data_IF_279600983276
#
_entry.id   IF_279600983276
#
_cell.length_a   1.000
_cell.length_b   1.000
_cell.length_c   1.000
_cell.angle_alpha   90.00
_cell.angle_beta   90.00
_cell.angle_gamma   90.00
#
_symmetry.space_group_name_H-M   'P 1'
#
loop_
_entity.id
_entity.type
_entity.pdbx_description
1 polymer ?
#
# COMPACT_ATOMS: atom_id res chain seq x y z
N UNK A 1 -22.08 -72.86 1.38
CA UNK A 1 -21.08 -72.17 2.17
C UNK A 1 -20.13 -72.05 0.73
N UNK A 2 -20.09 -70.62 1.06
CA UNK A 2 -19.07 -69.94 -0.28
C UNK A 2 -18.08 -69.06 0.70
N UNK A 3 -16.72 -69.10 0.96
CA UNK A 3 -15.97 -68.68 2.16
C UNK A 3 -15.81 -67.38 1.38
N UNK A 4 -15.80 -66.31 2.20
CA UNK A 4 -15.71 -64.89 2.11
C UNK A 4 -14.07 -64.63 2.16
N UNK A 5 -13.22 -64.72 1.31
CA UNK A 5 -11.74 -64.56 2.33
C UNK A 5 -11.40 -62.49 2.13
N UNK A 6 -11.25 -62.05 2.86
CA UNK A 6 -11.32 -61.04 3.31
C UNK A 6 -10.14 -60.01 3.45
N UNK A 7 -9.06 -60.36 2.27
CA UNK A 7 -7.46 -59.87 2.13
C UNK A 7 -7.50 -59.58 1.04
N UNK A 8 -7.73 -58.75 -0.03
CA UNK A 8 -7.50 -57.89 -1.22
C UNK A 8 -7.35 -56.87 -0.69
N UNK A 9 -5.43 -56.23 -0.46
CA UNK A 9 -4.94 -55.76 -0.04
C UNK A 9 -4.87 -54.53 -1.33
N UNK A 10 -6.17 -53.49 -1.44
CA UNK A 10 -5.52 -52.39 -2.82
C UNK A 10 -4.39 -52.13 -2.41
N UNK A 11 -3.51 -53.07 -3.63
CA UNK A 11 -1.91 -52.48 -3.64
C UNK A 11 -1.85 -51.55 -4.56
N UNK A 12 -3.32 -51.05 -5.53
CA UNK A 12 -3.05 -49.72 -6.38
C UNK A 12 -3.95 -48.74 -5.89
N UNK A 13 -3.75 -47.79 -4.32
CA UNK A 13 -4.45 -46.76 -3.81
C UNK A 13 -2.60 -45.56 -4.50
N UNK A 14 -3.40 -44.76 -5.19
CA UNK A 14 -2.21 -43.94 -4.99
C UNK A 14 -1.92 -43.45 -4.24
N UNK A 15 -0.33 -43.89 -3.60
CA UNK A 15 -0.09 -43.06 -2.83
C UNK A 15 0.61 -41.46 -3.04
N UNK A 16 -0.16 -41.10 -2.34
CA UNK A 16 -0.68 -39.11 -1.90
C UNK A 16 0.50 -39.09 -1.48
N UNK A 17 1.39 -39.29 -2.32
CA UNK A 17 3.43 -38.82 -1.56
C UNK A 17 3.54 -37.60 -2.22
N UNK A 18 3.00 -36.41 -1.72
CA UNK A 18 3.78 -34.88 -2.01
C UNK A 18 5.38 -35.28 -2.05
N UNK A 19 5.84 -34.74 -3.15
CA UNK A 19 7.42 -34.84 -3.33
C UNK A 19 7.72 -33.87 -1.75
N UNK A 20 9.16 -34.09 -1.64
CA UNK A 20 9.86 -33.42 -0.78
C UNK A 20 9.28 -31.81 -1.04
N UNK A 21 9.12 -30.87 0.32
CA UNK A 21 9.26 -29.56 -0.15
C UNK A 21 10.05 -28.91 -1.24
N UNK A 22 11.06 -29.26 -1.00
CA UNK A 22 12.38 -28.88 -1.82
C UNK A 22 12.68 -28.64 -3.16
N UNK A 23 12.09 -30.02 -3.45
CA UNK A 23 11.89 -30.75 -4.96
C UNK A 23 10.56 -30.26 -5.68
N UNK A 24 9.43 -30.41 -4.26
CA UNK A 24 8.13 -29.72 -5.15
C UNK A 24 8.06 -27.49 -5.02
N UNK A 25 9.25 -27.39 -4.32
CA UNK A 25 9.52 -25.93 -4.86
C UNK A 25 10.30 -25.56 -6.31
N UNK A 26 10.89 -26.69 -6.43
CA UNK A 26 11.57 -26.31 -7.81
C UNK A 26 10.70 -26.77 -8.91
N UNK A 27 9.90 -27.92 -8.77
CA UNK A 27 8.86 -28.28 -9.49
C UNK A 27 7.94 -27.04 -10.29
N UNK A 28 7.44 -26.35 -9.04
CA UNK A 28 6.25 -24.95 -8.99
C UNK A 28 7.47 -23.88 -10.45
N UNK A 29 8.57 -23.72 -9.82
CA UNK A 29 9.69 -22.94 -10.49
C UNK A 29 9.66 -23.25 -11.90
N UNK A 30 9.39 -24.53 -12.39
CA UNK A 30 9.55 -25.04 -13.67
C UNK A 30 8.45 -25.01 -14.72
N UNK A 31 7.24 -24.72 -13.59
CA UNK A 31 6.27 -24.88 -14.03
C UNK A 31 5.66 -23.15 -14.23
N UNK A 32 6.67 -22.39 -13.81
CA UNK A 32 6.49 -20.93 -13.66
C UNK A 32 6.08 -20.24 -13.10
N UNK A 33 5.06 -21.27 -12.00
CA UNK A 33 4.56 -20.55 -10.53
C UNK A 33 5.41 -19.67 -9.74
N UNK A 34 6.56 -19.77 -9.51
CA UNK A 34 7.83 -19.15 -8.47
C UNK A 34 9.27 -19.04 -9.74
N UNK A 35 9.87 -17.92 -8.90
CA UNK A 35 10.87 -17.13 -10.20
C UNK A 35 11.83 -18.30 -9.70
N UNK A 36 13.29 -17.96 -9.89
CA UNK A 36 14.46 -18.38 -9.50
C UNK A 36 14.63 -17.69 -8.63
N UNK A 37 14.44 -16.09 -7.88
CA UNK A 37 14.72 -15.41 -6.95
C UNK A 37 14.23 -16.07 -5.64
N UNK A 38 12.85 -16.53 -5.66
CA UNK A 38 12.12 -17.29 -5.12
C UNK A 38 12.58 -18.29 -4.21
N UNK A 39 12.78 -19.04 -4.76
CA UNK A 39 14.20 -20.73 -4.84
C UNK A 39 15.38 -20.12 -3.96
N UNK A 40 15.94 -18.87 -4.77
CA UNK A 40 17.50 -18.62 -4.23
C UNK A 40 17.03 -18.07 -2.63
N UNK A 41 16.14 -17.72 -2.36
CA UNK A 41 15.42 -16.71 -1.61
C UNK A 41 15.60 -18.19 -0.43
N UNK A 42 15.01 -18.57 -0.58
CA UNK A 42 14.27 -20.09 0.34
C UNK A 42 15.73 -21.47 0.69
N UNK A 43 16.39 -20.93 -0.75
CA UNK A 43 17.81 -22.12 -0.48
C UNK A 43 18.88 -21.15 0.68
N UNK A 44 18.97 -19.65 0.81
CA UNK A 44 19.28 -18.90 1.48
C UNK A 44 18.68 -19.35 3.04
N UNK A 45 17.60 -19.30 3.24
CA UNK A 45 17.17 -19.39 4.75
C UNK A 45 17.75 -20.87 5.05
N UNK A 46 17.58 -22.16 3.86
CA UNK A 46 18.18 -23.19 4.41
C UNK A 46 19.38 -23.45 4.52
N UNK A 47 20.24 -23.28 4.24
CA UNK A 47 21.81 -22.71 3.98
C UNK A 47 22.00 -21.81 5.48
N UNK A 48 21.61 -21.18 5.71
CA UNK A 48 22.10 -20.60 7.45
C UNK A 48 20.69 -21.01 8.23
N UNK A 49 19.93 -21.66 8.45
CA UNK A 49 18.81 -22.79 9.16
C UNK A 49 18.82 -24.14 8.33
N UNK A 50 19.72 -24.76 8.51
CA UNK A 50 19.24 -26.81 8.17
C UNK A 50 18.15 -27.16 8.36
N UNK A 51 18.10 -26.68 9.89
CA UNK A 51 17.28 -27.29 10.52
C UNK A 51 15.44 -26.66 10.54
N UNK A 52 15.39 -25.81 9.31
CA UNK A 52 14.27 -25.22 9.08
C UNK A 52 13.04 -25.80 8.78
N UNK A 53 12.05 -26.29 9.61
CA UNK A 53 10.78 -26.61 9.60
C UNK A 53 10.19 -26.57 7.66
N UNK A 54 9.53 -27.19 6.99
CA UNK A 54 8.88 -26.80 5.58
C UNK A 54 7.95 -25.37 5.81
N UNK A 55 7.30 -25.06 6.88
CA UNK A 55 6.39 -24.16 6.73
C UNK A 55 7.46 -22.75 6.69
N UNK A 56 8.36 -23.28 7.11
CA UNK A 56 9.26 -21.53 7.42
C UNK A 56 10.09 -21.40 6.09
N UNK A 57 10.38 -22.40 4.98
CA UNK A 57 11.30 -22.26 3.67
C UNK A 57 10.03 -22.13 2.65
N UNK A 58 8.85 -22.90 2.80
CA UNK A 58 7.52 -21.90 2.19
C UNK A 58 7.38 -21.01 2.46
N UNK A 59 7.08 -20.25 3.47
CA UNK A 59 6.81 -18.95 3.93
C UNK A 59 8.26 -17.79 3.41
N UNK A 60 8.93 -18.37 3.43
CA UNK A 60 10.30 -17.42 2.82
C UNK A 60 10.47 -17.40 1.46
N UNK A 61 10.39 -18.50 0.80
CA UNK A 61 10.01 -18.30 -0.85
C UNK A 61 8.53 -17.65 -1.49
N UNK A 62 7.54 -17.74 -0.62
CA UNK A 62 6.27 -16.88 -0.98
C UNK A 62 6.45 -15.79 -1.02
N UNK A 63 7.31 -15.76 0.54
CA UNK A 63 7.36 -13.87 0.68
C UNK A 63 8.03 -13.04 -0.29
N UNK A 64 9.01 -13.97 -1.20
CA UNK A 64 9.83 -13.60 -2.41
C UNK A 64 8.77 -13.51 -3.21
N UNK A 65 8.18 -14.33 -3.09
CA UNK A 65 7.22 -14.43 -4.83
C UNK A 65 5.72 -13.05 -4.44
N UNK A 66 5.44 -13.02 -3.42
CA UNK A 66 4.23 -11.88 -3.32
C UNK A 66 5.25 -10.16 -3.64
N UNK A 67 6.16 -10.36 -3.14
CA UNK A 67 6.84 -9.24 -2.88
C UNK A 67 6.58 -8.71 -4.72
N UNK A 68 7.07 -9.84 -5.33
CA UNK A 68 7.49 -9.25 -6.64
C UNK A 68 5.88 -9.30 -7.55
N UNK A 69 4.94 -9.28 -6.95
CA UNK A 69 3.70 -9.09 -6.85
C UNK A 69 3.03 -7.58 -6.57
N UNK A 70 4.09 -6.86 -5.84
CA UNK A 70 3.83 -5.65 -5.41
C UNK A 70 3.69 -5.48 -3.80
N UNK A 71 3.73 -6.35 -3.40
CA UNK A 71 3.16 -6.60 -2.00
C UNK A 71 4.63 -6.40 -0.94
N UNK A 72 4.35 -5.64 0.17
CA UNK A 72 5.20 -5.55 0.88
C UNK A 72 5.55 -6.37 2.28
N UNK A 73 4.38 -7.60 2.13
CA UNK A 73 4.48 -8.48 3.27
C UNK A 73 3.47 -9.66 2.76
N UNK A 74 3.72 -10.80 3.41
CA UNK A 74 2.94 -11.97 3.42
C UNK A 74 2.17 -11.73 4.13
N UNK A 75 0.86 -12.39 4.13
CA UNK A 75 -0.35 -12.21 5.43
C UNK A 75 0.09 -13.61 5.87
N UNK A 76 -0.20 -13.99 7.05
CA UNK A 76 0.33 -15.55 7.47
C UNK A 76 -1.23 -16.37 7.37
N UNK A 77 -1.98 -15.38 7.97
CA UNK A 77 -2.99 -15.97 8.34
C UNK A 77 -4.30 -16.35 6.98
N UNK A 78 -3.76 -15.51 5.41
CA UNK A 78 -4.32 -15.50 4.88
C UNK A 78 -3.65 -16.70 3.71
N UNK A 79 -2.46 -16.71 4.25
CA UNK A 79 -1.30 -17.84 3.51
C UNK A 79 -2.28 -19.31 4.52
N UNK A 80 -2.52 -19.07 5.75
CA UNK A 80 -3.05 -20.74 6.32
C UNK A 80 -4.40 -21.13 5.91
N UNK A 81 -5.25 -19.75 5.68
CA UNK A 81 -6.82 -20.16 5.48
C UNK A 81 -6.97 -20.27 4.18
N UNK A 82 -5.90 -19.27 3.06
CA UNK A 82 -6.61 -19.65 1.68
C UNK A 82 -5.29 -19.25 0.87
N UNK A 83 -4.31 -20.25 0.59
CA UNK A 83 -3.12 -20.08 -0.16
C UNK A 83 -3.63 -19.60 -1.95
N UNK A 84 -4.40 -20.48 -1.74
CA UNK A 84 -4.80 -20.10 -3.20
C UNK A 84 -5.21 -18.70 -4.26
N UNK A 85 -6.14 -17.87 -3.05
CA UNK A 85 -7.08 -17.03 -2.92
C UNK A 85 -5.31 -16.03 -2.90
N UNK A 86 -4.42 -16.26 -1.68
CA UNK A 86 -3.93 -14.88 -2.01
C UNK A 86 -2.66 -15.17 -2.74
N UNK A 87 -2.08 -16.12 -3.34
CA UNK A 87 -0.95 -16.37 -4.63
C UNK A 87 -1.95 -16.52 -6.14
N UNK A 88 -3.25 -16.46 -6.22
CA UNK A 88 -3.83 -16.16 -7.36
C UNK A 88 -3.28 -17.34 -7.93
N UNK A 89 -3.30 -18.74 -7.37
CA UNK A 89 -2.61 -20.09 -8.42
C UNK A 89 -3.99 -20.64 -8.15
N UNK A 90 -4.26 -21.66 -9.30
CA UNK A 90 -5.54 -21.97 -9.86
C UNK A 90 -4.88 -23.66 -9.49
N UNK A 91 -6.04 -23.89 -7.98
CA UNK A 91 -5.45 -25.92 -8.00
C UNK A 91 -6.14 -26.63 -9.14
N UNK A 92 -7.10 -26.08 -9.96
CA UNK A 92 -7.59 -27.05 -10.92
C UNK A 92 -6.58 -27.74 -12.09
N UNK A 93 -5.94 -26.48 -12.36
CA UNK A 93 -4.62 -26.70 -13.13
C UNK A 93 -2.76 -27.15 -12.45
N UNK A 94 -2.96 -27.13 -10.70
CA UNK A 94 -2.13 -27.50 -10.05
C UNK A 94 -2.57 -27.99 -8.92
N UNK A 95 -2.82 -29.62 -9.06
CA UNK A 95 -3.51 -29.95 -8.07
C UNK A 95 -2.47 -30.58 -7.10
N UNK A 96 -1.62 -30.55 -7.37
CA UNK A 96 0.03 -30.64 -6.84
C UNK A 96 -0.11 -30.03 -5.20
N UNK A 97 -0.08 -28.60 -5.49
CA UNK A 97 -0.40 -27.33 -4.66
C UNK A 97 -1.33 -27.76 -3.39
N UNK A 98 -2.40 -28.60 -3.53
CA UNK A 98 -3.44 -29.16 -2.51
C UNK A 98 -2.63 -30.11 -1.80
N UNK A 99 -2.45 -30.90 -2.35
CA UNK A 99 -1.38 -32.09 -1.91
C UNK A 99 -0.20 -31.56 -0.72
N UNK A 100 0.58 -30.83 -1.03
CA UNK A 100 1.66 -30.25 -0.77
C UNK A 100 0.95 -29.24 0.76
N UNK A 101 0.10 -28.50 0.18
CA UNK A 101 -0.67 -27.95 1.54
C UNK A 101 -1.05 -29.09 3.12
N UNK A 102 -1.32 -30.13 2.57
CA UNK A 102 -1.76 -30.88 3.51
C UNK A 102 -0.79 -31.55 3.97
N UNK A 103 0.32 -31.22 4.12
CA UNK A 103 1.65 -31.95 4.60
C UNK A 103 2.35 -30.81 5.41
N UNK A 104 1.94 -29.62 5.64
CA UNK A 104 2.07 -28.30 5.86
C UNK A 104 0.72 -28.00 7.30
N UNK A 105 1.65 -27.78 8.50
CA UNK A 105 0.44 -27.52 9.61
C UNK A 105 -0.85 -26.20 9.02
N UNK A 106 -1.69 -27.26 9.72
CA UNK A 106 -3.20 -26.48 9.31
C UNK A 106 -3.46 -25.47 10.19
N UNK A 107 -2.68 -24.67 11.62
CA UNK A 107 -2.54 -24.21 12.69
C UNK A 107 -1.79 -22.74 12.12
N UNK A 108 -2.15 -21.82 12.61
CA UNK A 108 -1.54 -20.43 11.77
C UNK A 108 -0.47 -20.41 13.69
N UNK A 109 -0.49 -20.97 14.67
CA UNK A 109 0.14 -20.87 15.50
C UNK A 109 1.31 -21.45 15.25
N UNK A 110 1.07 -22.88 14.77
CA UNK A 110 2.46 -23.83 14.62
C UNK A 110 3.42 -22.97 13.54
N UNK A 111 2.70 -22.49 12.62
CA UNK A 111 3.70 -21.75 11.72
C UNK A 111 4.04 -20.22 12.32
N UNK A 112 3.63 -19.83 12.85
CA UNK A 112 4.29 -18.86 13.96
C UNK A 112 5.01 -19.00 15.10
N UNK A 113 4.76 -20.15 15.51
CA UNK A 113 6.20 -20.86 16.65
C UNK A 113 7.45 -21.17 15.74
N UNK A 114 7.06 -22.18 14.37
CA UNK A 114 8.35 -22.11 13.63
C UNK A 114 9.18 -20.94 13.38
N UNK A 115 8.37 -20.25 12.86
CA UNK A 115 8.69 -18.42 12.13
C UNK A 115 9.58 -18.24 13.27
N UNK A 116 9.08 -17.96 14.67
CA UNK A 116 9.65 -17.14 15.70
C UNK A 116 10.89 -17.78 16.60
N UNK A 117 10.67 -19.46 16.28
CA UNK A 117 12.60 -20.03 16.45
C UNK A 117 13.03 -19.77 15.28
N UNK A 118 13.02 -19.28 14.11
CA UNK A 118 14.06 -18.94 12.89
C UNK A 118 14.77 -18.36 13.49
N UNK A 119 16.24 -18.23 13.35
CA UNK A 119 17.16 -17.21 14.17
C UNK A 119 17.51 -16.30 12.64
N UNK A 120 16.72 -16.63 11.50
CA UNK A 120 16.83 -15.56 10.40
C UNK A 120 15.41 -14.57 10.38
N UNK A 121 15.01 -14.68 11.71
CA UNK A 121 13.49 -13.67 12.00
C UNK A 121 13.56 -13.05 12.77
N UNK A 122 13.26 -12.02 12.94
CA UNK A 122 13.38 -11.09 14.38
C UNK A 122 11.79 -10.68 14.57
N UNK A 123 11.46 -11.19 15.45
CA UNK A 123 10.02 -10.83 16.23
C UNK A 123 9.66 -9.42 17.01
N UNK A 124 9.26 -8.70 16.16
CA UNK A 124 8.61 -7.38 16.70
C UNK A 124 8.47 -7.56 18.19
N UNK A 125 8.75 -7.05 19.10
CA UNK A 125 8.51 -6.66 20.56
C UNK A 125 9.20 -7.46 21.51
N UNK A 126 9.84 -8.44 20.62
CA UNK A 126 10.40 -9.72 21.35
C UNK A 126 12.01 -9.77 21.52
N UNK A 127 12.09 -9.13 20.33
CA UNK A 127 13.61 -9.43 20.00
C UNK A 127 14.93 -8.41 19.31
N UNK A 128 15.41 -8.21 19.82
CA UNK A 128 16.75 -7.31 19.38
C UNK A 128 16.69 -7.14 18.12
N UNK A 129 16.91 -6.08 17.43
CA UNK A 129 17.77 -6.05 15.94
C UNK A 129 19.06 -6.37 16.01
N UNK A 130 19.19 -7.63 15.73
CA UNK A 130 20.71 -8.22 15.21
C UNK A 130 20.95 -8.25 13.56
N UNK A 131 19.88 -7.81 13.33
CA UNK A 131 19.98 -7.44 11.35
C UNK A 131 19.60 -8.92 10.59
N UNK A 132 18.43 -9.68 11.26
CA UNK A 132 17.70 -10.65 10.84
C UNK A 132 17.01 -10.17 9.41
N UNK A 133 17.23 -10.62 8.71
CA UNK A 133 16.64 -10.37 6.90
C UNK A 133 15.38 -10.52 7.01
N UNK A 134 14.25 -11.41 7.92
CA UNK A 134 13.05 -11.11 7.94
C UNK A 134 12.55 -10.76 9.21
N UNK A 135 11.38 -10.20 9.16
CA UNK A 135 10.36 -9.47 10.77
C UNK A 135 9.29 -10.02 10.45
N UNK A 136 8.98 -10.12 11.82
CA UNK A 136 7.73 -11.03 12.53
C UNK A 136 7.37 -9.89 12.76
N UNK A 137 5.82 -9.21 13.12
CA UNK A 137 5.14 -8.75 13.78
C UNK A 137 3.76 -9.24 13.82
N UNK A 138 4.24 -9.99 15.22
CA UNK A 138 3.27 -10.00 15.83
C UNK A 138 1.64 -9.46 15.85
N UNK A 139 0.47 -10.42 15.46
CA UNK A 139 -0.55 -9.40 15.65
C UNK A 139 -1.85 -10.63 16.08
N UNK A 140 -2.79 -10.37 17.01
CA UNK A 140 -3.44 -11.71 17.45
C UNK A 140 -4.41 -12.29 15.83
N UNK A 141 -4.86 -11.23 15.02
CA UNK A 141 -5.96 -11.73 14.33
C UNK A 141 -4.82 -11.53 12.72
N UNK A 142 -3.93 -10.55 12.51
CA UNK A 142 -2.98 -10.22 11.55
C UNK A 142 -1.63 -10.13 11.71
N UNK A 143 -1.45 -11.47 11.51
CA UNK A 143 0.64 -11.69 11.80
C UNK A 143 1.18 -11.68 10.38
N UNK A 144 1.95 -11.08 10.64
CA UNK A 144 2.89 -10.58 8.94
C UNK A 144 4.05 -11.29 9.16
N UNK A 145 4.75 -11.45 7.70
CA UNK A 145 6.44 -11.56 7.64
C UNK A 145 6.41 -10.66 6.52
N UNK A 146 7.47 -10.12 6.91
CA UNK A 146 8.17 -8.88 5.59
C UNK A 146 9.23 -9.20 5.43
N UNK A 147 10.00 -9.41 4.75
CA UNK A 147 11.73 -8.93 4.38
C UNK A 147 12.28 -7.62 5.36
N UNK A 148 13.46 -7.60 5.33
CA UNK A 148 13.52 -6.86 6.33
C UNK A 148 13.65 -5.19 6.31
N UNK A 149 13.59 -5.19 4.42
CA UNK A 149 13.76 -3.78 3.91
C UNK A 149 12.50 -3.22 4.18
N UNK A 150 11.55 -4.12 3.88
CA UNK A 150 10.32 -3.44 3.52
C UNK A 150 9.41 -2.79 4.72
N UNK A 151 9.99 -3.69 5.49
CA UNK A 151 9.01 -3.67 6.84
C UNK A 151 10.08 -2.21 7.55
N UNK A 152 11.38 -1.68 7.21
CA UNK A 152 11.90 -0.68 7.70
C UNK A 152 11.13 0.73 6.61
N UNK A 153 10.98 0.46 5.48
CA UNK A 153 10.20 1.25 4.53
C UNK A 153 8.71 1.43 5.02
N UNK A 154 7.96 0.82 5.62
CA UNK A 154 6.63 0.64 6.06
C UNK A 154 6.70 1.35 7.32
N UNK A 155 7.65 1.10 8.30
CA UNK A 155 8.01 2.16 9.36
C UNK A 155 8.20 3.42 9.33
N UNK A 156 9.38 3.80 8.73
CA UNK A 156 10.06 4.59 8.36
C UNK A 156 8.21 6.07 7.34
N UNK A 157 7.96 5.25 6.42
CA UNK A 157 6.87 6.02 5.92
C UNK A 157 5.56 6.18 7.15
N UNK A 158 5.08 5.34 8.02
CA UNK A 158 4.37 5.40 9.09
C UNK A 158 4.67 6.23 9.63
N UNK A 159 6.38 6.68 10.36
CA UNK A 159 7.04 7.26 11.35
C UNK A 159 6.83 8.67 10.76
N UNK A 160 6.82 8.90 9.35
CA UNK A 160 6.75 10.34 8.62
C UNK A 160 5.53 10.95 8.60
N UNK A 161 4.59 10.00 8.55
CA UNK A 161 2.82 10.62 8.26
C UNK A 161 2.32 10.53 9.36
N UNK A 162 2.96 9.76 11.20
CA UNK A 162 2.56 10.24 11.85
C UNK A 162 3.06 11.48 12.70
N UNK A 163 4.68 12.07 12.33
CA UNK A 163 4.91 13.00 12.82
C UNK A 163 4.22 14.16 11.97
N UNK A 164 3.89 14.23 10.80
CA UNK A 164 3.18 15.21 9.92
C UNK A 164 1.72 15.60 10.83
N UNK A 165 1.25 14.18 11.17
CA UNK A 165 0.03 14.32 11.63
C UNK A 165 -0.29 15.21 12.97
N UNK A 166 0.79 14.67 13.71
CA UNK A 166 0.84 15.15 15.05
C UNK A 166 1.83 16.35 15.16
N UNK A 167 2.18 17.22 13.92
CA UNK A 167 2.50 18.13 14.13
C UNK A 167 1.61 19.75 14.18
N UNK A 168 1.88 20.17 15.43
CA UNK A 168 1.07 21.32 15.83
C UNK A 168 1.39 22.30 14.23
N UNK A 169 0.30 23.18 13.74
CA UNK A 169 0.61 23.98 12.40
C UNK A 169 1.46 25.26 13.30
N UNK A 170 2.18 25.60 12.71
CA UNK A 170 3.18 26.78 13.32
C UNK A 170 1.94 27.79 13.48
N UNK A 171 2.00 28.69 14.60
CA UNK A 171 0.88 29.68 14.70
C UNK A 171 1.02 31.27 14.35
N UNK A 172 2.34 30.81 13.61
CA UNK A 172 3.00 32.07 12.29
C UNK A 172 2.55 31.48 10.89
N UNK A 173 2.13 30.67 10.65
CA UNK A 173 2.10 30.03 9.38
C UNK A 173 0.10 30.02 8.79
N UNK A 174 -0.09 29.83 10.81
CA UNK A 174 -1.69 29.45 10.29
C UNK A 174 -2.79 30.48 11.40
N UNK A 175 -2.00 31.88 11.40
CA UNK A 175 -3.10 32.53 12.01
C UNK A 175 -3.57 33.34 10.95
N UNK A 176 -4.16 32.60 9.97
CA UNK A 176 -5.31 33.24 9.45
C UNK A 176 -6.85 33.16 9.94
N UNK A 177 -7.36 34.31 10.21
CA UNK A 177 -8.64 34.19 10.55
C UNK A 177 -9.55 33.66 10.40
N UNK A 178 -10.53 32.68 11.12
CA UNK A 178 -11.70 31.62 10.20
C UNK A 178 -12.21 32.63 9.76
N UNK A 179 -13.08 33.83 9.94
CA UNK A 179 -14.02 35.02 9.01
C UNK A 179 -13.25 35.31 7.56
N UNK A 180 -11.77 34.69 7.62
CA UNK A 180 -11.20 35.35 5.93
C UNK A 180 -11.49 33.75 5.22
N UNK A 181 -10.92 32.78 6.36
CA UNK A 181 -10.68 31.47 5.85
C UNK A 181 -12.38 31.05 5.10
N UNK A 182 -13.86 31.59 5.89
CA UNK A 182 -14.86 31.11 5.36
C UNK A 182 -15.35 31.87 4.30
N UNK A 183 -15.01 33.52 4.20
CA UNK A 183 -15.30 33.90 3.03
C UNK A 183 -14.70 33.95 1.48
N UNK A 184 -13.35 32.88 1.79
CA UNK A 184 -12.64 32.28 0.44
C UNK A 184 -12.83 31.13 -0.12
N UNK A 185 -13.57 30.41 1.32
CA UNK A 185 -14.21 29.04 0.71
C UNK A 185 -15.65 29.20 0.01
N UNK A 186 -16.17 30.09 0.67
CA UNK A 186 -17.82 30.52 0.19
C UNK A 186 -17.57 31.35 -1.51
N UNK A 187 -16.55 31.77 -1.74
CA UNK A 187 -16.36 32.16 -3.25
C UNK A 187 -15.95 31.09 -4.14
N UNK A 188 -15.40 30.00 -3.70
CA UNK A 188 -14.47 29.01 -4.01
C UNK A 188 -15.67 27.83 -4.56
N UNK A 189 -16.55 27.80 -3.17
CA UNK A 189 -17.71 27.07 -3.89
C UNK A 189 -18.87 27.37 -3.46
N UNK A 190 -19.20 28.02 -4.44
CA UNK A 190 -20.81 28.83 -4.57
C UNK A 190 -21.48 27.30 -4.16
N UNK A 191 -22.48 28.35 -3.43
CA UNK A 191 -23.41 27.48 -3.34
C UNK A 191 -24.55 27.00 -4.68
N UNK A 192 -25.08 26.09 -4.92
CA UNK A 192 -25.79 25.91 -6.09
C UNK A 192 -26.73 25.77 -5.06
N UNK A 193 -28.25 27.31 -4.89
CA UNK A 193 -29.61 26.47 -4.27
C UNK A 193 -30.36 25.13 -4.78
N UNK A 194 -30.04 24.09 -4.45
CA UNK A 194 -31.18 23.40 -4.71
C UNK A 194 -32.39 23.10 -4.36
N UNK A 195 -32.78 23.50 -4.63
CA UNK A 195 -34.69 23.54 -4.17
C UNK A 195 -35.13 21.86 -3.92
N UNK A 196 -34.74 21.20 -4.08
CA UNK A 196 -35.18 19.46 -3.82
C UNK A 196 -34.76 19.18 -2.94
N UNK A 197 -33.79 19.34 -2.52
CA UNK A 197 -33.76 18.97 -0.61
C UNK A 197 -33.65 19.93 0.59
N UNK A 198 -34.47 20.11 1.42
CA UNK A 198 -34.44 20.31 2.72
C UNK A 198 -32.87 19.74 3.28
N UNK A 199 -32.82 18.69 2.77
CA UNK A 199 -30.91 18.68 3.91
C UNK A 199 -30.00 19.32 2.64
N UNK A 200 -29.05 20.11 3.77
CA UNK A 200 -28.06 20.73 2.96
C UNK A 200 -27.13 19.63 2.94
N UNK A 201 -26.95 19.10 1.65
CA UNK A 201 -25.95 18.11 1.44
C UNK A 201 -24.07 18.62 1.95
N UNK A 202 -23.99 17.97 2.96
CA UNK A 202 -22.22 18.37 2.70
C UNK A 202 -21.35 18.61 1.76
N UNK A 203 -21.14 19.89 1.69
CA UNK A 203 -19.96 20.28 0.59
C UNK A 203 -19.10 19.69 0.68
N UNK A 204 -18.40 18.38 0.36
CA UNK A 204 -17.30 17.40 0.93
C UNK A 204 -16.12 18.23 0.33
N UNK A 205 -16.19 18.82 -0.77
CA UNK A 205 -14.76 19.44 -1.90
C UNK A 205 -14.68 20.28 -1.34
N UNK A 206 -15.60 21.48 -0.81
CA UNK A 206 -15.21 22.39 0.35
C UNK A 206 -14.94 22.43 2.04
N UNK A 207 -15.19 20.73 2.51
CA UNK A 207 -15.02 20.54 3.87
C UNK A 207 -13.43 19.91 3.65
N UNK A 208 -13.23 19.27 2.27
CA UNK A 208 -11.85 18.70 2.49
C UNK A 208 -11.00 20.18 2.35
N UNK A 209 -11.21 20.95 1.41
CA UNK A 209 -10.31 22.26 1.51
C UNK A 209 -9.97 23.09 2.71
N UNK A 210 -10.78 23.10 3.44
CA UNK A 210 -10.79 23.18 4.96
C UNK A 210 -9.87 22.55 5.92
N UNK A 211 -10.20 21.18 5.60
CA UNK A 211 -9.08 20.71 6.53
C UNK A 211 -8.20 20.33 6.07
N UNK A 212 -7.46 20.90 5.20
CA UNK A 212 -5.96 20.88 3.95
C UNK A 212 -5.47 22.27 4.73
N UNK A 213 -6.13 22.90 5.04
CA UNK A 213 -5.74 24.39 5.83
C UNK A 213 -5.03 23.90 7.24
N UNK A 214 -5.63 23.28 7.73
CA UNK A 214 -5.36 22.77 9.26
C UNK A 214 -4.18 21.36 9.20
N UNK A 215 -3.78 20.96 8.40
CA UNK A 215 -2.79 19.93 8.33
C UNK A 215 -1.62 19.87 7.34
N UNK A 216 -0.63 19.11 7.78
CA UNK A 216 0.72 19.36 7.81
C UNK A 216 0.76 17.92 5.88
N UNK A 217 -0.40 17.24 6.34
CA UNK A 217 -0.78 16.14 5.36
C UNK A 217 -2.09 16.13 5.36
N UNK A 218 -2.68 15.82 3.64
CA UNK A 218 -4.02 15.55 3.58
C UNK A 218 -4.02 14.67 2.61
N UNK A 219 -5.15 13.42 2.40
CA UNK A 219 -5.33 12.71 0.96
C UNK A 219 -6.95 12.96 1.21
N UNK A 220 -7.05 13.80 -0.34
CA UNK A 220 -8.56 13.18 -0.74
C UNK A 220 -8.50 12.28 -1.41
N UNK A 221 -9.63 11.39 -1.67
CA UNK A 221 -9.76 9.97 -2.71
C UNK A 221 -11.24 10.23 -2.65
N UNK A 222 -11.02 9.53 -3.60
CA UNK A 222 -12.66 9.37 -4.88
C UNK A 222 -12.52 8.61 -6.14
N UNK A 223 -13.52 8.25 -6.37
CA UNK A 223 -13.83 7.33 -7.78
C UNK A 223 -13.29 8.53 -8.72
N UNK A 224 -13.45 7.87 -10.10
CA UNK A 224 -13.05 8.56 -11.43
C UNK A 224 -14.11 10.04 -11.01
N UNK A 225 -13.90 10.79 -11.91
CA UNK A 225 -14.97 11.68 -12.19
C UNK A 225 -15.90 12.54 -10.78
N UNK A 226 -15.54 12.41 -9.76
CA UNK A 226 -15.39 12.35 -8.25
C UNK A 226 -15.27 14.55 -8.12
N UNK A 227 -14.19 14.86 -9.01
CA UNK A 227 -13.62 16.54 -9.18
C UNK A 227 -12.65 16.36 -8.06
N UNK A 228 -11.61 15.70 -7.80
CA UNK A 228 -10.55 15.22 -7.41
C UNK A 228 -9.43 16.69 -7.32
N UNK A 229 -9.49 16.50 -9.19
CA UNK A 229 -8.49 17.70 -9.43
C UNK A 229 -9.37 19.36 -9.38
N UNK A 230 -10.69 18.94 -9.78
CA UNK A 230 -11.53 20.64 -9.43
C UNK A 230 -11.07 20.89 -7.71
N UNK A 231 -11.06 20.11 -6.87
CA UNK A 231 -10.75 19.91 -5.48
C UNK A 231 -9.34 20.58 -5.25
N UNK A 232 -8.34 19.74 -5.66
CA UNK A 232 -7.15 20.34 -5.59
C UNK A 232 -6.76 21.91 -6.28
N UNK A 233 -7.38 21.99 -7.13
CA UNK A 233 -6.87 23.40 -8.20
C UNK A 233 -7.74 24.81 -7.03
N UNK A 234 -8.86 24.34 -6.36
CA UNK A 234 -9.42 25.69 -5.55
C UNK A 234 -8.56 25.23 -4.05
N UNK A 235 -7.82 24.42 -3.62
CA UNK A 235 -7.18 24.06 -2.86
C UNK A 235 -6.08 24.94 -2.92
N UNK A 236 -5.49 24.97 -4.08
CA UNK A 236 -4.39 26.08 -4.16
C UNK A 236 -4.60 27.17 -4.42
N UNK A 237 -5.88 27.88 -5.02
CA UNK A 237 -5.93 29.22 -4.79
C UNK A 237 -6.53 29.93 -3.18
N UNK A 238 -7.19 28.49 -2.55
CA UNK A 238 -7.54 29.22 -0.93
C UNK A 238 -5.52 29.44 -0.19
N UNK A 239 -5.09 28.34 -0.70
CA UNK A 239 -3.63 28.46 -0.24
C UNK A 239 -2.65 29.91 -0.61
N UNK A 240 -3.08 30.33 -1.74
CA UNK A 240 -2.75 31.22 -1.91
C UNK A 240 -2.81 32.49 -2.24
N UNK A 241 -4.55 32.69 -1.84
CA UNK A 241 -5.35 33.88 -1.36
C UNK A 241 -5.02 33.77 0.39
N UNK A 242 -4.84 32.88 0.68
CA UNK A 242 -4.67 33.06 2.52
C UNK A 242 -3.08 33.32 2.99
N UNK A 243 -2.01 33.21 1.88
CA UNK A 243 -0.75 32.95 2.46
C UNK A 243 -0.46 34.71 2.71
N UNK A 244 0.30 34.51 4.01
CA UNK A 244 0.85 35.88 4.03
C UNK A 244 1.83 36.36 3.06
N UNK A 245 2.61 36.06 2.22
CA UNK A 245 3.42 35.75 1.45
C UNK A 245 3.47 34.94 0.33
N UNK A 246 2.30 35.39 -0.87
CA UNK A 246 2.07 34.61 -1.60
C UNK A 246 3.27 34.48 -2.33
N UNK A 247 3.99 35.07 -2.73
CA UNK A 247 5.30 35.19 -3.37
C UNK A 247 6.34 34.31 -2.54
N UNK A 248 6.46 33.79 -1.90
CA UNK A 248 6.57 32.56 -1.10
C UNK A 248 6.54 31.20 -1.53
N UNK A 249 5.16 31.25 -1.48
CA UNK A 249 4.14 29.61 -2.12
C UNK A 249 5.27 29.33 -2.89
N UNK A 250 5.52 27.86 -2.51
CA UNK A 250 6.47 26.91 -3.42
C UNK A 250 5.20 25.83 -3.85
N UNK A 251 4.87 25.73 -5.03
CA UNK A 251 4.05 24.54 -5.52
C UNK A 251 4.80 23.41 -6.10
N UNK A 252 4.88 22.68 -5.93
CA UNK A 252 4.87 21.35 -6.70
C UNK A 252 4.14 20.28 -7.02
N UNK A 253 3.84 20.06 -8.33
CA UNK A 253 2.95 19.17 -8.88
C UNK A 253 3.82 17.42 -9.51
N UNK A 254 3.30 16.35 -8.86
CA UNK A 254 4.41 14.89 -9.38
C UNK A 254 3.06 14.13 -9.52
N UNK A 255 3.37 13.30 -10.25
CA UNK A 255 2.19 11.92 -11.03
C UNK A 255 3.84 10.63 -10.95
N UNK A 256 2.70 9.71 -10.48
CA UNK A 256 3.83 8.28 -10.94
C UNK A 256 4.72 8.25 -12.08
N UNK A 257 3.97 8.53 -13.61
CA UNK A 257 4.60 8.30 -14.92
C UNK A 257 4.76 10.19 -15.79
N UNK A 258 5.52 10.44 -16.71
CA UNK A 258 5.40 11.69 -17.37
C UNK A 258 4.29 11.79 -18.21
N UNK A 259 3.29 11.01 -18.16
CA UNK A 259 1.95 11.79 -19.42
C UNK A 259 1.34 12.00 -18.18
N UNK A 260 0.75 11.19 -17.00
CA UNK A 260 0.16 11.41 -15.79
C UNK A 260 0.61 12.96 -15.68
N UNK A 261 1.59 12.91 -14.83
CA UNK A 261 2.22 14.68 -14.66
C UNK A 261 1.93 15.38 -15.20
N UNK A 262 1.94 15.31 -16.70
CA UNK A 262 1.27 16.68 -17.86
C UNK A 262 0.10 16.88 -17.76
N UNK A 263 -1.22 15.62 -17.48
CA UNK A 263 -1.85 15.44 -17.84
C UNK A 263 -2.66 16.22 -16.46
N UNK A 264 -1.91 16.22 -15.23
CA UNK A 264 -2.23 16.72 -13.93
C UNK A 264 -1.99 18.16 -13.87
N UNK A 265 -0.66 18.62 -14.94
CA UNK A 265 -0.43 20.10 -14.78
C UNK A 265 -1.71 21.00 -15.62
N UNK A 266 -2.20 20.48 -16.92
CA UNK A 266 -2.98 20.72 -17.57
C UNK A 266 -4.13 20.82 -16.87
N UNK A 267 -4.47 20.20 -15.84
CA UNK A 267 -5.96 19.70 -15.64
C UNK A 267 -6.38 20.47 -14.73
N UNK A 268 -5.33 21.10 -13.96
CA UNK A 268 -5.00 21.80 -12.69
C UNK A 268 -4.94 23.48 -13.53
N UNK A 269 -3.90 23.94 -14.11
CA UNK A 269 -3.80 25.11 -15.39
C UNK A 269 -5.52 25.75 -15.51
N UNK A 270 -6.24 24.47 -16.28
CA UNK A 270 -7.86 24.64 -16.29
C UNK A 270 -8.64 24.94 -15.94
N UNK A 271 -8.29 24.12 -14.40
CA UNK A 271 -9.23 24.32 -13.53
C UNK A 271 -8.80 26.16 -12.84
N UNK A 272 -7.66 26.35 -12.54
CA UNK A 272 -7.01 27.65 -12.02
C UNK A 272 -7.74 28.41 -12.91
N UNK A 273 -7.40 28.46 -14.18
CA UNK A 273 -8.25 29.81 -15.15
C UNK A 273 -9.41 29.90 -14.99
N UNK A 274 -10.18 28.74 -14.48
CA UNK A 274 -12.13 28.61 -15.08
C UNK A 274 -12.31 29.77 -13.53
N UNK A 275 -11.09 29.73 -12.30
CA UNK A 275 -11.37 30.44 -11.48
C UNK A 275 -11.36 32.23 -11.53
N UNK A 276 -10.95 32.49 -12.64
CA UNK A 276 -10.67 34.23 -13.02
C UNK A 276 -11.65 34.84 -12.93
N UNK A 277 -13.26 34.17 -12.92
CA UNK A 277 -14.54 35.05 -13.39
C UNK A 277 -15.24 35.09 -11.81
N UNK A 278 -14.63 34.40 -11.38
CA UNK A 278 -14.45 34.15 -9.14
C UNK A 278 -13.96 34.89 -8.26
N UNK A 279 -12.95 34.82 -8.46
CA UNK A 279 -12.19 35.16 -7.63
C UNK A 279 -10.34 36.12 -8.63
N UNK A 280 -10.49 36.00 -9.79
CA UNK A 280 -9.50 36.96 -10.53
C UNK A 280 -9.15 38.28 -9.97
N UNK A 281 -10.36 39.11 -9.63
CA UNK A 281 -10.09 40.13 -9.33
C UNK A 281 -9.13 40.34 -7.59
N UNK A 282 -9.21 39.31 -6.60
CA UNK A 282 -8.42 39.28 -5.46
C UNK A 282 -7.36 38.77 -5.71
N UNK A 283 -7.45 37.73 -6.57
CA UNK A 283 -5.73 36.89 -6.46
C UNK A 283 -5.58 36.57 -7.76
N UNK A 284 -4.57 36.81 -8.15
CA UNK A 284 -3.42 36.76 -9.45
C UNK A 284 -3.08 35.19 -9.84
N UNK A 285 -4.27 34.66 -10.49
CA UNK A 285 -4.77 33.44 -11.12
C UNK A 285 -3.43 33.14 -11.73
N UNK A 286 -2.71 34.08 -12.97
CA UNK A 286 -2.05 34.20 -13.61
C UNK A 286 -0.53 34.09 -12.85
N UNK A 287 -0.22 34.36 -11.93
CA UNK A 287 1.21 34.16 -10.79
C UNK A 287 0.92 33.14 -10.25
N UNK A 288 -0.04 32.18 -9.74
CA UNK A 288 -0.33 31.34 -9.38
C UNK A 288 -0.42 30.29 -9.70
N UNK A 289 -0.57 29.68 -11.26
CA UNK A 289 -0.67 29.07 -12.53
C UNK A 289 0.82 29.10 -13.02
N UNK A 290 1.73 30.15 -12.63
CA UNK A 290 3.23 30.24 -13.13
C UNK A 290 4.00 29.32 -12.17
N UNK A 291 3.75 29.59 -10.69
CA UNK A 291 4.07 29.03 -9.29
C UNK A 291 3.90 27.83 -10.09
N UNK A 292 2.80 27.06 -9.89
CA UNK A 292 2.88 25.41 -10.12
C UNK A 292 3.66 24.89 -10.96
N UNK A 293 4.71 25.89 -11.98
CA UNK A 293 5.62 24.91 -12.55
C UNK A 293 5.39 23.79 -13.51
N UNK A 294 6.09 23.23 -13.65
CA UNK A 294 5.83 22.01 -14.86
C UNK A 294 5.73 20.83 -13.73
N UNK A 295 4.99 19.98 -13.94
CA UNK A 295 4.74 18.78 -13.15
C UNK A 295 5.69 17.80 -13.55
N UNK A 296 6.05 16.96 -12.53
CA UNK A 296 7.31 16.30 -13.15
C UNK A 296 6.90 14.66 -12.43
N UNK A 297 7.90 13.82 -12.79
CA UNK A 297 7.55 12.58 -12.02
C UNK A 297 7.57 12.12 -10.39
N UNK A 298 7.79 11.85 -9.87
CA UNK A 298 7.71 11.45 -8.35
C UNK A 298 9.38 10.86 -8.68
N UNK A 299 9.90 10.15 -9.13
CA UNK A 299 11.47 10.11 -9.18
C UNK A 299 12.24 11.42 -9.84
N UNK A 300 11.66 11.71 -10.79
CA UNK A 300 12.50 13.31 -10.85
C UNK A 300 11.98 14.17 -9.91
N UNK A 301 11.36 14.12 -9.03
CA UNK A 301 11.29 15.41 -7.84
C UNK A 301 11.83 14.73 -6.58
N UNK A 302 12.15 13.48 -6.60
CA UNK A 302 12.68 13.29 -5.64
C UNK A 302 14.45 12.93 -5.95
N UNK A 303 14.68 13.47 -7.14
CA UNK A 303 15.76 13.19 -7.58
C UNK A 303 16.47 11.64 -7.91
N UNK A 304 15.76 10.73 -7.66
CA UNK A 304 16.10 9.29 -7.66
C UNK A 304 16.57 9.58 -9.14
N UNK A 305 17.92 8.62 -9.22
CA UNK A 305 18.25 7.91 -10.53
C UNK A 305 18.25 6.92 -10.61
N UNK A 306 17.45 5.87 -11.95
CA UNK A 306 17.64 4.22 -12.30
C UNK A 306 18.30 4.06 -11.62
#
# INVERSE_FOLDING_TARGET
MKHDDPHTLDLFAPEDSALPLRDQLHAWQTQGLLRPLDIAWMQFVHTHHPSAPDCVLLASALLAHVESRGHSCLPLADLVAAPQRLLAWDSSTHPDITAQWRQLPTLLDAWLQALQHCPLVRVVGRDADSGQPMVLTPHPSAPKLYLRRYWHYERTVAQHILQRCRATPDPSTTNIDPPTIRHWLDRLFPSQPNPATENADCDWQKLACALALRGRLTLITGGPGTGKTYTAARLLALLFATAAQPDQLRVALAAPTGKAAARLKQSIDQALLGLHTSIGQDVDIAALVQRTGAARTLHSLLQLRP
#
